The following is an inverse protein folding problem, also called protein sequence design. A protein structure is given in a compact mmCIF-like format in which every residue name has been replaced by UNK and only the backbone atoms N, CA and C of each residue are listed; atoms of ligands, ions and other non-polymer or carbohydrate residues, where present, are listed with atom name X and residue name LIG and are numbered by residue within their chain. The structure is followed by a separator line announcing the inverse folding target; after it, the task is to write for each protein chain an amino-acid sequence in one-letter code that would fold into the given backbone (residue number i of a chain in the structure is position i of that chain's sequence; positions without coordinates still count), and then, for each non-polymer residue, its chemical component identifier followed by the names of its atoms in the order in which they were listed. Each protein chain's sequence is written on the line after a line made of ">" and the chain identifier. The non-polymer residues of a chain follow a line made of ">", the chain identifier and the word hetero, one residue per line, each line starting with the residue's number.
data_IF_237905744501
#
_entry.id   IF_237905744501
#
_cell.length_a   1.000
_cell.length_b   1.000
_cell.length_c   1.000
_cell.angle_alpha   90.00
_cell.angle_beta   90.00
_cell.angle_gamma   90.00
#
_symmetry.space_group_name_H-M   'P 1'
#
loop_
_entity.id
_entity.type
_entity.pdbx_description
1 polymer ?
#
# COMPACT_ATOMS: atom_id res chain seq x y z
N UNK A 1 6.71 -13.99 -14.42
CA UNK A 1 7.96 -13.36 -13.88
C UNK A 1 7.67 -12.34 -13.52
N UNK A 2 8.34 -11.58 -12.49
CA UNK A 2 7.82 -10.29 -12.28
C UNK A 2 9.48 -9.60 -13.07
N UNK A 3 9.42 -8.01 -12.98
CA UNK A 3 10.24 -7.13 -13.92
C UNK A 3 12.08 -7.81 -13.68
N UNK A 4 12.07 -8.06 -12.45
CA UNK A 4 13.80 -8.34 -12.68
C UNK A 4 14.05 -9.84 -12.51
N UNK A 5 12.92 -10.44 -12.74
CA UNK A 5 13.49 -11.86 -13.04
C UNK A 5 13.35 -12.00 -14.28
N UNK A 6 12.56 -10.65 -15.41
CA UNK A 6 12.91 -11.16 -16.43
C UNK A 6 14.00 -10.68 -17.27
N UNK A 7 14.46 -9.68 -16.15
CA UNK A 7 16.06 -9.26 -16.44
C UNK A 7 17.22 -10.42 -16.58
N UNK A 8 17.09 -10.56 -15.19
CA UNK A 8 17.93 -11.98 -15.15
C UNK A 8 18.23 -12.76 -15.91
N UNK A 9 17.09 -13.31 -16.46
CA UNK A 9 16.66 -15.12 -17.40
C UNK A 9 16.79 -13.85 -18.01
N UNK A 10 16.62 -12.66 -19.07
CA UNK A 10 16.96 -12.43 -20.20
C UNK A 10 19.11 -11.72 -20.58
N UNK A 11 19.28 -11.83 -19.19
CA UNK A 11 20.74 -11.84 -19.44
C UNK A 11 21.48 -12.97 -19.48
N UNK A 12 20.39 -13.75 -18.61
CA UNK A 12 21.23 -15.92 -18.76
C UNK A 12 21.03 -16.39 -20.43
N UNK A 13 20.24 -15.89 -20.79
CA UNK A 13 20.15 -15.79 -22.24
C UNK A 13 20.80 -15.50 -23.23
N UNK A 14 21.71 -14.46 -22.84
CA UNK A 14 22.82 -14.03 -24.04
C UNK A 14 23.53 -14.89 -24.45
N UNK A 15 23.98 -15.98 -22.94
CA UNK A 15 24.72 -17.44 -23.53
C UNK A 15 23.57 -18.54 -23.96
N UNK A 16 23.29 -18.32 -25.19
CA UNK A 16 22.25 -19.21 -25.80
C UNK A 16 23.22 -20.68 -26.06
N UNK A 17 22.37 -21.43 -26.07
CA UNK A 17 22.68 -23.05 -27.05
C UNK A 17 21.07 -23.63 -27.06
N UNK A 18 21.21 -24.41 -28.04
CA UNK A 18 19.93 -25.00 -28.40
C UNK A 18 19.59 -25.89 -27.32
N UNK A 19 19.46 -26.13 -26.52
CA UNK A 19 18.81 -26.60 -24.75
C UNK A 19 18.19 -25.83 -24.76
N UNK A 20 18.28 -24.36 -24.59
CA UNK A 20 17.87 -23.39 -23.83
C UNK A 20 16.79 -22.93 -24.40
N UNK A 21 15.86 -23.15 -26.00
CA UNK A 21 15.06 -22.76 -27.18
C UNK A 21 13.42 -22.73 -26.45
N UNK A 22 13.75 -23.30 -25.10
CA UNK A 22 12.36 -23.18 -24.64
C UNK A 22 12.20 -22.37 -23.38
N UNK A 23 13.11 -22.18 -22.78
CA UNK A 23 13.36 -20.40 -21.94
C UNK A 23 13.70 -19.65 -22.61
N UNK A 24 14.04 -19.25 -23.81
CA UNK A 24 14.15 -18.14 -24.90
C UNK A 24 12.51 -17.74 -25.16
N UNK A 25 11.85 -19.26 -25.74
CA UNK A 25 10.54 -18.53 -25.78
C UNK A 25 9.90 -18.03 -24.94
N UNK A 26 9.59 -18.78 -23.39
CA UNK A 26 9.33 -18.30 -22.38
C UNK A 26 9.58 -16.85 -22.43
N UNK A 27 10.53 -16.41 -22.54
CA UNK A 27 11.02 -14.98 -22.09
C UNK A 27 10.23 -14.43 -22.84
N UNK A 28 10.50 -14.41 -24.11
CA UNK A 28 9.82 -13.48 -25.64
C UNK A 28 8.30 -13.46 -25.14
N UNK A 29 7.35 -14.37 -24.54
CA UNK A 29 6.00 -14.64 -24.50
C UNK A 29 5.52 -12.95 -23.62
N UNK A 30 6.57 -12.45 -22.51
CA UNK A 30 6.06 -11.72 -21.59
C UNK A 30 6.32 -10.18 -22.48
N UNK A 31 6.33 -10.23 -23.58
CA UNK A 31 6.44 -9.23 -24.39
C UNK A 31 5.51 -8.62 -25.26
N UNK A 32 4.67 -7.78 -25.29
CA UNK A 32 3.63 -7.40 -25.91
C UNK A 32 4.14 -7.13 -27.32
N UNK A 33 4.29 -8.25 -28.30
CA UNK A 33 5.01 -8.03 -29.50
C UNK A 33 3.74 -7.07 -30.51
N UNK A 34 2.40 -7.57 -30.19
CA UNK A 34 1.34 -7.22 -30.91
C UNK A 34 0.34 -5.91 -30.45
N UNK A 35 0.01 -4.68 -31.07
CA UNK A 35 -0.57 -3.90 -30.55
C UNK A 35 0.58 -2.68 -30.80
N UNK A 36 0.14 -1.28 -30.34
CA UNK A 36 0.65 -0.25 -29.95
C UNK A 36 1.84 -0.46 -29.20
N UNK A 37 3.24 0.05 -30.07
CA UNK A 37 4.55 0.14 -29.62
C UNK A 37 4.51 1.20 -28.79
N UNK A 38 5.16 0.98 -27.47
CA UNK A 38 5.84 2.59 -26.99
C UNK A 38 6.43 3.57 -27.50
N UNK A 39 6.25 4.49 -26.76
CA UNK A 39 6.60 5.90 -27.87
C UNK A 39 7.96 5.49 -28.34
N UNK A 40 9.09 6.01 -28.72
CA UNK A 40 10.44 5.77 -28.81
C UNK A 40 10.83 4.12 -28.99
N UNK A 41 9.89 3.35 -29.02
CA UNK A 41 10.69 2.24 -28.86
C UNK A 41 10.62 0.74 -30.26
N UNK A 42 11.01 1.73 -30.99
CA UNK A 42 10.07 0.86 -32.48
C UNK A 42 11.75 0.02 -32.82
N UNK A 43 12.93 0.74 -32.77
CA UNK A 43 13.36 -0.89 -32.78
C UNK A 43 13.70 -1.63 -32.02
N UNK A 44 13.41 -1.45 -30.36
CA UNK A 44 13.44 -2.49 -29.73
C UNK A 44 12.26 -3.69 -30.07
N UNK A 45 11.47 -2.79 -30.26
CA UNK A 45 10.00 -3.88 -30.61
C UNK A 45 10.43 -5.04 -31.77
N UNK A 46 11.48 -4.07 -32.84
CA UNK A 46 11.79 -5.02 -33.97
C UNK A 46 12.87 -5.91 -33.36
N UNK A 47 13.85 -5.92 -32.93
CA UNK A 47 14.81 -6.69 -32.23
C UNK A 47 13.83 -8.25 -31.50
N UNK A 48 12.84 -7.36 -30.62
CA UNK A 48 12.15 -9.06 -30.22
C UNK A 48 11.12 -9.60 -30.75
N UNK A 49 10.93 -9.21 -32.21
CA UNK A 49 9.95 -9.38 -33.47
C UNK A 49 10.84 -10.62 -34.01
N UNK A 50 12.16 -10.04 -34.26
CA UNK A 50 13.43 -10.86 -35.29
C UNK A 50 13.64 -11.92 -34.31
N UNK A 51 13.57 -12.23 -33.20
CA UNK A 51 14.35 -12.99 -32.11
C UNK A 51 13.27 -13.90 -31.98
N UNK A 52 11.72 -13.72 -31.74
CA UNK A 52 10.08 -14.38 -31.71
C UNK A 52 10.43 -15.27 -32.91
N UNK A 53 10.46 -14.93 -34.69
CA UNK A 53 10.38 -15.42 -35.78
C UNK A 53 11.50 -16.57 -35.16
N UNK A 54 12.85 -16.32 -35.33
CA UNK A 54 13.69 -16.99 -35.66
C UNK A 54 13.58 -18.19 -34.17
N UNK A 55 13.13 -18.04 -33.15
CA UNK A 55 12.44 -18.77 -32.11
C UNK A 55 11.19 -19.94 -32.53
N UNK A 56 10.66 -19.03 -33.15
CA UNK A 56 9.28 -20.15 -33.63
C UNK A 56 9.34 -21.21 -34.95
N UNK A 57 10.00 -20.34 -35.83
CA UNK A 57 11.01 -21.15 -37.11
C UNK A 57 11.84 -22.32 -36.33
N UNK A 58 12.82 -22.34 -35.64
CA UNK A 58 13.46 -23.52 -35.25
C UNK A 58 12.42 -24.48 -34.26
N UNK A 59 11.62 -23.85 -33.49
CA UNK A 59 10.51 -24.87 -32.56
C UNK A 59 9.74 -25.47 -33.47
N UNK A 60 9.19 -25.20 -35.10
CA UNK A 60 8.19 -25.54 -35.92
C UNK A 60 8.85 -26.48 -37.06
N UNK A 61 10.08 -25.84 -37.27
CA UNK A 61 10.75 -27.29 -38.18
C UNK A 61 12.52 -27.48 -38.00
N UNK A 62 12.72 -27.41 -37.14
CA UNK A 62 14.09 -27.31 -36.39
C UNK A 62 15.20 -26.64 -37.34
N UNK A 63 15.15 -25.48 -37.66
CA UNK A 63 15.51 -24.57 -38.92
C UNK A 63 16.27 -23.60 -38.30
N UNK A 64 17.63 -22.92 -38.63
CA UNK A 64 17.87 -21.50 -37.82
C UNK A 64 18.62 -21.28 -36.55
N UNK A 65 18.85 -22.59 -35.82
CA UNK A 65 19.25 -22.38 -34.15
C UNK A 65 21.04 -21.29 -34.49
N UNK A 66 21.94 -21.48 -35.52
CA UNK A 66 22.28 -20.15 -35.92
C UNK A 66 22.33 -18.88 -35.70
N UNK A 67 21.02 -18.32 -36.44
CA UNK A 67 20.43 -17.49 -36.58
C UNK A 67 20.04 -16.50 -35.08
N UNK A 68 19.07 -17.80 -34.05
CA UNK A 68 19.36 -17.02 -32.57
C UNK A 68 20.45 -16.54 -31.96
N UNK A 69 21.61 -17.45 -32.15
CA UNK A 69 22.81 -16.71 -31.75
C UNK A 69 23.18 -15.51 -32.33
N UNK A 70 22.77 -15.76 -33.68
CA UNK A 70 23.81 -14.33 -34.97
C UNK A 70 23.07 -13.11 -34.53
N UNK A 71 21.49 -12.91 -33.91
CA UNK A 71 20.97 -11.88 -33.36
C UNK A 71 21.29 -11.85 -31.98
N UNK A 72 21.87 -12.64 -30.83
CA UNK A 72 21.80 -12.40 -29.78
C UNK A 72 23.49 -11.74 -29.53
N UNK A 73 24.31 -12.43 -30.48
CA UNK A 73 25.88 -11.61 -30.91
C UNK A 73 25.85 -9.91 -30.37
N UNK A 74 24.65 -9.61 -31.19
CA UNK A 74 24.33 -8.19 -30.95
C UNK A 74 24.19 -7.52 -29.74
N UNK A 75 23.44 -8.22 -28.60
CA UNK A 75 22.72 -7.73 -27.06
C UNK A 75 23.93 -8.14 -26.26
N UNK A 76 23.70 -6.96 -25.38
CA UNK A 76 24.37 -7.07 -24.35
C UNK A 76 23.43 -7.00 -23.20
N UNK A 77 24.18 -7.27 -21.70
CA UNK A 77 23.20 -7.48 -20.54
C UNK A 77 22.52 -5.49 -20.58
N UNK A 78 23.06 -4.56 -20.93
CA UNK A 78 22.61 -3.16 -20.71
C UNK A 78 21.55 -3.02 -21.76
N UNK A 79 21.27 -3.75 -22.99
CA UNK A 79 20.43 -4.05 -23.75
C UNK A 79 19.32 -4.75 -23.18
N UNK A 80 19.29 -6.09 -23.05
CA UNK A 80 18.79 -6.27 -22.03
C UNK A 80 17.82 -5.55 -20.82
N UNK A 81 18.34 -5.06 -20.60
CA UNK A 81 17.68 -4.26 -18.98
C UNK A 81 16.73 -3.11 -19.72
N UNK A 82 17.45 -2.53 -20.86
CA UNK A 82 16.52 -1.36 -21.45
C UNK A 82 15.51 -1.94 -22.37
N UNK A 83 15.05 -3.39 -22.93
CA UNK A 83 14.13 -4.19 -23.35
C UNK A 83 12.93 -4.07 -22.03
N UNK A 84 14.05 -4.97 -21.15
CA UNK A 84 12.87 -5.07 -20.02
C UNK A 84 12.25 -4.09 -19.63
N UNK A 85 12.62 -2.56 -19.36
CA UNK A 85 12.51 -1.84 -18.89
C UNK A 85 11.23 -0.40 -19.92
N UNK A 86 11.58 -0.88 -20.81
CA UNK A 86 11.00 -0.39 -21.87
C UNK A 86 9.36 -1.11 -22.24
N UNK A 87 8.93 -2.34 -22.12
CA UNK A 87 7.84 -3.14 -22.26
C UNK A 87 7.60 -3.34 -21.16
N UNK A 88 8.30 -3.80 -20.12
CA UNK A 88 7.53 -4.12 -18.86
C UNK A 88 7.42 -3.02 -17.82
N UNK A 89 6.93 -2.60 -17.29
CA UNK A 89 6.61 -1.78 -16.19
C UNK A 89 6.97 -2.40 -15.06
N UNK A 90 6.99 -1.60 -14.07
CA UNK A 90 7.74 -2.15 -12.45
C UNK A 90 6.53 -2.84 -12.10
N UNK A 91 6.31 -3.99 -11.80
CA UNK A 91 5.34 -4.26 -10.78
C UNK A 91 5.03 -3.74 -9.53
N UNK A 92 4.04 -2.92 -9.46
CA UNK A 92 3.26 -2.42 -8.24
C UNK A 92 3.93 -2.78 -6.98
N UNK A 93 5.39 -1.90 -6.44
CA UNK A 93 5.32 -2.61 -4.77
C UNK A 93 3.83 -2.46 -4.43
N UNK A 94 2.66 -3.63 -3.98
CA UNK A 94 1.56 -3.21 -3.54
C UNK A 94 1.73 -3.27 -1.93
N UNK A 95 2.95 -3.43 -1.36
CA UNK A 95 2.65 -3.64 0.03
C UNK A 95 4.15 -3.01 0.73
N UNK A 96 3.91 -2.50 1.78
CA UNK A 96 5.38 -2.13 2.26
C UNK A 96 5.16 -2.07 4.36
N UNK A 97 5.86 -2.85 4.95
CA UNK A 97 5.65 -3.42 6.26
C UNK A 97 6.56 -2.23 6.83
N UNK A 98 5.93 -2.10 8.48
CA UNK A 98 6.72 -1.33 9.55
C UNK A 98 5.94 -1.91 10.91
N UNK A 99 7.05 -2.38 11.54
CA UNK A 99 6.66 -3.45 12.50
C UNK A 99 5.72 -4.51 12.54
N UNK A 100 4.07 -4.65 13.10
CA UNK A 100 3.23 -4.98 13.20
C UNK A 100 2.31 -4.87 12.06
N UNK A 101 2.42 -3.52 11.13
CA UNK A 101 1.38 -2.65 10.15
C UNK A 101 2.02 -2.91 8.75
N UNK A 102 1.18 -3.11 8.46
CA UNK A 102 0.98 -3.77 6.84
C UNK A 102 0.14 -2.41 6.05
N UNK A 103 0.93 -2.09 5.05
CA UNK A 103 0.74 -1.10 4.50
C UNK A 103 0.63 -1.38 2.47
N UNK A 104 -0.89 -1.53 2.08
CA UNK A 104 -1.32 -2.29 0.91
C UNK A 104 -2.14 -0.91 0.04
N UNK A 105 -0.93 -0.87 -1.45
CA UNK A 105 -1.48 -0.19 -2.14
C UNK A 105 -2.52 -0.78 -3.41
N UNK A 106 -3.95 -0.88 -2.84
CA UNK A 106 -4.83 -1.41 -3.58
C UNK A 106 -5.49 -0.49 -5.02
N UNK A 107 -4.85 0.85 -5.12
CA UNK A 107 -5.14 2.19 -5.54
C UNK A 107 -4.36 2.25 -7.26
N UNK A 108 -4.31 3.21 -8.15
CA UNK A 108 -4.16 3.19 -8.90
C UNK A 108 -2.37 4.47 -8.81
N UNK A 109 -2.20 4.24 -7.03
CA UNK A 109 -0.87 5.50 -6.86
C UNK A 109 0.24 4.69 -7.82
N UNK A 110 1.64 5.41 -7.92
CA UNK A 110 2.50 5.15 -8.02
C UNK A 110 3.28 4.36 -6.67
N UNK A 111 4.36 3.58 -7.16
CA UNK A 111 5.02 3.08 -5.76
C UNK A 111 6.11 4.24 -5.06
N UNK A 112 6.60 5.57 -5.64
CA UNK A 112 6.62 6.37 -5.18
C UNK A 112 5.74 7.45 -4.49
N UNK A 113 4.66 7.78 -5.13
CA UNK A 113 3.47 7.94 -4.08
C UNK A 113 2.82 7.19 -3.18
N UNK A 114 2.82 6.10 -2.99
CA UNK A 114 2.43 5.19 -2.20
C UNK A 114 3.35 5.21 -0.59
N UNK A 115 5.14 5.19 -1.36
CA UNK A 115 5.73 5.14 0.01
C UNK A 115 6.07 6.34 0.47
N UNK A 116 5.35 7.23 0.09
CA UNK A 116 5.85 8.85 0.54
C UNK A 116 4.25 9.00 1.66
N UNK A 117 3.64 8.33 1.61
CA UNK A 117 1.93 8.41 2.17
C UNK A 117 2.28 7.43 3.28
N UNK A 118 3.36 6.47 2.75
CA UNK A 118 3.26 5.31 4.11
C UNK A 118 4.28 6.40 5.05
N UNK A 119 5.63 7.01 4.73
CA UNK A 119 6.20 7.37 5.42
C UNK A 119 5.48 8.43 6.17
N UNK A 120 4.27 8.73 5.92
CA UNK A 120 3.48 10.77 6.04
C UNK A 120 2.83 9.79 7.22
N UNK A 121 2.39 8.58 7.26
CA UNK A 121 1.76 7.79 8.02
C UNK A 121 2.02 7.26 9.15
N UNK A 122 3.67 6.80 9.17
CA UNK A 122 4.70 6.49 9.88
C UNK A 122 4.38 7.18 11.29
N UNK A 123 4.64 8.67 10.51
CA UNK A 123 5.55 9.55 11.77
C UNK A 123 3.92 9.90 12.44
N UNK A 124 2.76 9.96 12.08
CA UNK A 124 1.40 9.81 12.86
C UNK A 124 1.49 8.70 14.23
N UNK A 125 1.92 7.43 13.48
CA UNK A 125 1.47 6.37 13.74
C UNK A 125 2.40 6.29 15.57
N UNK A 126 4.01 7.39 14.98
CA UNK A 126 4.96 7.21 16.05
C UNK A 126 4.45 7.92 17.16
N UNK A 127 3.64 9.05 17.02
CA UNK A 127 3.23 9.98 18.16
C UNK A 127 2.03 9.90 18.30
N UNK A 128 1.12 8.51 18.30
CA UNK A 128 0.36 7.92 19.21
C UNK A 128 0.80 7.50 20.65
N UNK A 129 0.26 7.75 21.68
CA UNK A 129 0.25 7.39 22.91
C UNK A 129 -0.82 6.69 23.45
N UNK A 130 -0.68 6.27 24.59
CA UNK A 130 -1.56 6.10 26.13
C UNK A 130 -2.90 5.25 25.22
N UNK A 131 -4.03 5.70 25.26
CA UNK A 131 -5.37 4.84 24.64
C UNK A 131 -5.37 5.10 22.94
N UNK A 132 -4.84 5.97 22.71
CA UNK A 132 -4.46 6.20 21.32
C UNK A 132 -3.46 5.19 20.69
N UNK A 133 -2.38 5.08 21.32
CA UNK A 133 -1.33 3.80 20.93
C UNK A 133 -1.89 2.45 21.23
N UNK A 134 -2.96 2.58 21.57
CA UNK A 134 -3.43 0.96 21.94
C UNK A 134 -4.74 0.49 20.62
N UNK A 135 -5.30 1.41 19.98
CA UNK A 135 -5.84 1.21 18.60
C UNK A 135 -4.15 0.58 17.49
N UNK A 136 -3.64 0.59 18.07
CA UNK A 136 -2.32 0.05 17.30
C UNK A 136 -1.98 -1.48 17.82
N UNK A 137 -2.62 -2.02 18.97
CA UNK A 137 -2.33 -3.56 19.47
C UNK A 137 -2.24 -4.15 18.46
N UNK A 138 -1.96 -5.23 18.29
CA UNK A 138 -1.85 -6.27 17.86
C UNK A 138 -1.68 -5.76 15.78
N UNK A 139 -1.59 -7.19 14.94
CA UNK A 139 -1.39 -6.67 13.31
C UNK A 139 -2.77 -5.73 12.94
N UNK A 140 -2.12 -4.80 12.45
CA UNK A 140 -2.92 -3.26 11.51
C UNK A 140 -2.69 -3.66 10.09
N UNK A 141 -3.78 -3.72 9.08
CA UNK A 141 -3.65 -3.44 7.51
C UNK A 141 -4.22 -1.90 7.54
N UNK A 142 -3.49 -1.67 6.83
CA UNK A 142 -4.06 0.09 6.11
C UNK A 142 -3.88 0.27 4.74
N UNK A 143 -5.08 0.19 4.09
CA UNK A 143 -4.59 -0.13 2.55
C UNK A 143 -5.70 1.48 2.26
N UNK A 144 -4.69 1.75 1.23
CA UNK A 144 -4.77 3.03 -0.01
C UNK A 144 -5.90 2.63 -1.06
N UNK A 145 -6.92 2.84 -1.45
CA UNK A 145 -7.70 2.52 -1.87
C UNK A 145 -8.93 2.83 -3.50
N UNK A 146 -9.15 2.95 -4.34
CA UNK A 146 -9.89 4.03 -5.20
C UNK A 146 -11.17 4.20 -4.93
N UNK A 147 -11.48 5.38 -5.76
CA UNK A 147 -12.92 6.08 -5.37
C UNK A 147 -13.97 4.95 -5.68
N UNK A 148 -13.80 3.99 -6.06
CA UNK A 148 -15.35 2.94 -6.32
C UNK A 148 -15.27 2.07 -5.57
N UNK A 149 -14.26 1.61 -4.64
CA UNK A 149 -14.02 0.88 -3.47
C UNK A 149 -14.52 0.71 -1.87
N UNK A 150 -14.50 2.75 -1.77
CA UNK A 150 -15.40 2.39 -0.67
C UNK A 150 -16.08 4.65 -0.93
N UNK A 151 -17.50 4.54 -0.33
CA UNK A 151 -17.89 5.44 -0.76
C UNK A 151 -17.33 6.65 0.09
N UNK A 152 -17.07 6.54 1.36
CA UNK A 152 -16.65 7.73 2.52
C UNK A 152 -14.86 7.96 1.82
N UNK A 153 -14.29 8.58 3.19
CA UNK A 153 -12.81 9.43 2.71
C UNK A 153 -12.37 8.21 2.76
N UNK A 154 -12.74 7.64 4.20
CA UNK A 154 -11.51 6.75 4.47
C UNK A 154 -13.09 5.77 5.53
N UNK A 155 -12.59 4.42 5.77
CA UNK A 155 -13.71 3.17 6.59
C UNK A 155 -12.42 2.18 7.33
N UNK A 156 -12.99 1.64 8.44
CA UNK A 156 -12.43 1.00 9.23
C UNK A 156 -13.22 -0.53 9.20
N UNK A 157 -12.60 -1.29 8.50
CA UNK A 157 -13.47 -2.74 7.94
C UNK A 157 -12.86 -3.85 8.96
N UNK A 158 -13.95 -3.94 10.00
CA UNK A 158 -14.20 -4.52 10.92
C UNK A 158 -13.98 -6.79 10.78
N UNK A 159 -14.60 -6.76 9.78
CA UNK A 159 -14.49 -7.36 9.56
C UNK A 159 -12.90 -8.44 8.74
N UNK A 160 -12.21 -7.39 8.59
CA UNK A 160 -10.64 -7.46 8.08
C UNK A 160 -9.29 -6.99 8.84
N UNK A 161 -10.12 -6.52 10.03
CA UNK A 161 -9.43 -5.39 10.84
C UNK A 161 -8.26 -4.17 9.66
N UNK A 162 -8.90 -3.71 9.00
CA UNK A 162 -7.98 -3.07 8.21
C UNK A 162 -8.91 -1.67 8.32
N UNK A 163 -7.77 -0.63 8.25
CA UNK A 163 -8.35 1.16 7.40
C UNK A 163 -8.41 1.10 5.88
N UNK A 164 -9.02 1.29 5.27
CA UNK A 164 -9.66 1.51 4.14
C UNK A 164 -8.94 3.38 4.01
N UNK A 165 -8.30 3.86 3.34
CA UNK A 165 -8.20 5.31 2.92
C UNK A 165 -8.02 5.76 1.63
N UNK A 166 -9.37 6.54 1.12
CA UNK A 166 -9.04 6.45 -0.15
C UNK A 166 -7.96 7.50 -0.87
N UNK A 167 -7.48 7.34 -1.87
CA UNK A 167 -6.16 7.76 -2.25
C UNK A 167 -6.15 9.30 -2.76
N UNK A 168 -7.59 9.41 -3.36
CA UNK A 168 -7.91 10.95 -3.50
C UNK A 168 -8.61 11.40 -3.02
N UNK A 169 -8.87 12.96 -3.15
CA UNK A 169 -10.21 13.79 -2.51
C UNK A 169 -9.51 14.56 -0.87
N UNK A 170 -8.08 13.77 -0.62
CA UNK A 170 -7.57 14.14 0.49
C UNK A 170 -7.88 15.74 1.10
N UNK A 171 -7.43 15.89 2.38
CA UNK A 171 -7.35 17.84 2.15
C UNK A 171 -6.09 17.82 2.21
N UNK A 172 -5.21 19.06 1.85
CA UNK A 172 -3.77 19.68 2.10
C UNK A 172 -3.90 20.12 3.45
N UNK A 173 -5.01 20.40 4.33
CA UNK A 173 -4.78 21.23 5.17
C UNK A 173 -4.82 20.02 6.45
N UNK A 174 -3.96 20.16 7.47
CA UNK A 174 -3.65 19.27 8.71
C UNK A 174 -4.52 18.66 9.28
N UNK A 175 -6.22 19.27 9.20
CA UNK A 175 -7.41 19.18 9.51
C UNK A 175 -8.45 18.06 9.12
N UNK A 176 -9.77 17.95 9.20
CA UNK A 176 -10.52 16.98 8.60
C UNK A 176 -10.24 16.96 7.19
N UNK A 177 -10.66 15.04 6.99
CA UNK A 177 -10.18 15.05 5.12
C UNK A 177 -8.90 14.98 5.02
N UNK A 178 -7.94 15.37 6.24
CA UNK A 178 -6.45 14.97 5.62
C UNK A 178 -6.38 13.72 6.22
N UNK A 179 -5.35 13.14 5.86
CA UNK A 179 -4.80 11.29 5.28
C UNK A 179 -4.51 10.71 6.78
N UNK A 180 -4.24 12.08 7.43
CA UNK A 180 -3.38 11.83 8.81
C UNK A 180 -4.51 11.49 9.60
N UNK A 181 -5.66 12.80 9.57
CA UNK A 181 -6.24 12.83 10.78
C UNK A 181 -7.88 11.57 10.02
N UNK A 182 -7.60 11.36 8.90
CA UNK A 182 -8.59 9.83 8.68
C UNK A 182 -7.98 8.82 9.42
N UNK A 183 -7.15 8.77 9.48
CA UNK A 183 -6.16 7.34 10.32
C UNK A 183 -6.44 7.64 11.20
N UNK A 184 -6.49 8.65 12.14
CA UNK A 184 -6.45 8.74 13.91
C UNK A 184 -8.00 8.44 13.82
N UNK A 185 -8.82 8.90 13.43
CA UNK A 185 -10.55 9.07 13.28
C UNK A 185 -10.66 7.29 12.90
N UNK A 186 -10.37 6.23 11.99
CA UNK A 186 -10.56 5.19 11.64
C UNK A 186 -9.92 3.88 12.95
N UNK A 187 -9.04 4.45 13.53
CA UNK A 187 -8.07 4.25 15.01
C UNK A 187 -9.18 3.87 15.75
N UNK A 188 -9.85 5.21 15.78
CA UNK A 188 -11.40 6.01 16.99
C UNK A 188 -11.89 4.34 17.18
N UNK A 189 -12.50 4.10 15.66
CA UNK A 189 -13.51 3.18 15.45
C UNK A 189 -12.65 1.64 15.79
N UNK A 190 -11.64 1.18 15.15
CA UNK A 190 -10.91 0.24 15.76
C UNK A 190 -10.84 0.03 17.33
N UNK A 191 -10.27 0.84 17.96
CA UNK A 191 -10.81 0.91 19.10
C UNK A 191 -11.32 0.41 19.97
N UNK A 192 -12.77 1.18 19.44
CA UNK A 192 -13.96 0.82 20.10
C UNK A 192 -14.13 -0.80 19.80
N UNK A 193 -14.46 -1.04 18.41
CA UNK A 193 -14.69 -2.46 18.28
C UNK A 193 -13.67 -3.84 18.64
N UNK A 194 -12.57 -3.41 19.07
CA UNK A 194 -11.19 -4.35 20.06
C UNK A 194 -11.76 -4.58 21.60
N UNK A 195 -12.03 -3.05 22.49
CA UNK A 195 -11.74 -2.54 23.54
C UNK A 195 -13.19 -2.47 24.16
N UNK A 196 -14.19 -1.84 23.12
CA UNK A 196 -15.47 -1.33 23.65
C UNK A 196 -15.57 -0.13 24.43
N UNK A 197 -16.70 0.36 24.97
CA UNK A 197 -16.41 1.69 25.37
C UNK A 197 -17.31 2.04 27.25
N UNK A 198 -16.11 2.29 27.75
CA UNK A 198 -17.02 2.77 29.08
C UNK A 198 -18.39 2.94 29.37
N UNK A 199 -18.91 2.88 30.00
CA UNK A 199 -20.57 3.39 30.43
C UNK A 199 -20.75 5.23 30.00
N UNK A 200 -19.90 5.37 30.15
CA UNK A 200 -19.99 7.07 30.25
C UNK A 200 -19.87 7.73 29.42
N UNK A 201 -19.95 6.50 28.18
CA UNK A 201 -20.38 6.70 27.04
C UNK A 201 -21.66 6.88 25.79
N UNK A 202 -22.82 6.53 26.82
CA UNK A 202 -24.00 6.34 26.34
C UNK A 202 -24.54 7.50 26.17
N UNK A 203 -23.85 8.73 26.35
CA UNK A 203 -24.71 9.96 26.89
C UNK A 203 -24.10 10.71 25.28
N UNK A 204 -24.44 11.88 25.00
CA UNK A 204 -24.36 12.59 24.21
C UNK A 204 -23.02 13.87 24.28
N UNK A 205 -22.57 14.00 25.12
CA UNK A 205 -21.53 15.42 25.68
C UNK A 205 -20.24 14.86 25.14
N UNK A 206 -20.02 13.89 24.17
CA UNK A 206 -18.53 14.28 23.70
C UNK A 206 -18.72 13.77 22.15
N UNK A 207 -20.11 14.76 21.54
CA UNK A 207 -19.82 14.86 20.49
C UNK A 207 -18.81 16.52 20.25
N UNK A 208 -18.20 15.87 18.92
CA UNK A 208 -16.89 17.32 18.73
C UNK A 208 -17.29 17.98 17.20
N UNK A 209 -17.18 16.87 15.93
CA UNK A 209 -17.61 18.03 14.71
C UNK A 209 -18.90 17.97 14.69
N UNK A 210 -19.17 18.38 13.68
CA UNK A 210 -20.56 18.31 12.65
C UNK A 210 -21.02 16.24 12.51
N UNK A 211 -19.54 15.69 11.98
CA UNK A 211 -19.58 14.58 11.94
C UNK A 211 -20.10 13.75 12.61
N UNK A 212 -19.58 14.22 14.26
CA UNK A 212 -20.23 13.56 15.40
C UNK A 212 -21.77 13.06 15.44
N UNK A 213 -22.09 14.14 14.46
CA UNK A 213 -24.19 14.13 14.43
C UNK A 213 -24.22 12.64 13.24
N UNK A 214 -23.81 12.19 12.48
CA UNK A 214 -24.04 11.18 11.14
C UNK A 214 -23.95 9.77 12.08
N UNK A 215 -24.91 8.97 11.69
CA UNK A 215 -25.21 7.79 11.71
C UNK A 215 -24.05 7.13 11.26
N UNK A 216 -23.45 6.20 11.95
CA UNK A 216 -22.34 5.34 11.45
C UNK A 216 -22.71 4.09 10.27
N UNK A 217 -22.28 4.31 9.46
CA UNK A 217 -22.34 2.85 8.67
C UNK A 217 -21.97 1.62 8.80
N UNK A 218 -20.70 1.88 9.88
CA UNK A 218 -20.36 0.59 10.63
C UNK A 218 -20.77 -0.34 11.92
N UNK A 219 -22.00 0.50 12.17
CA UNK A 219 -22.08 0.29 13.48
C UNK A 219 -21.29 0.63 14.96
N UNK A 220 -20.22 1.24 15.01
CA UNK A 220 -19.72 2.03 15.46
C UNK A 220 -19.92 3.06 15.79
N UNK A 221 -19.35 4.19 17.07
CA UNK A 221 -19.57 5.44 17.15
C UNK A 221 -18.94 6.58 16.68
N UNK A 222 -20.06 7.13 15.52
CA UNK A 222 -18.95 8.62 14.72
C UNK A 222 -18.59 9.47 15.87
N UNK A 223 -19.45 9.71 17.13
CA UNK A 223 -19.12 10.48 17.76
C UNK A 223 -17.78 9.94 18.48
N UNK A 224 -17.83 8.81 19.03
CA UNK A 224 -16.12 8.52 19.40
C UNK A 224 -15.13 8.39 18.53
N UNK A 225 -15.14 7.86 17.19
CA UNK A 225 -14.15 7.99 16.35
C UNK A 225 -13.39 9.49 15.94
N UNK A 226 -14.47 10.63 16.13
CA UNK A 226 -14.16 12.05 15.92
C UNK A 226 -13.80 12.15 17.40
N UNK A 227 -14.29 12.61 18.44
CA UNK A 227 -13.77 12.75 20.05
C UNK A 227 -12.40 12.02 19.91
N UNK A 228 -11.88 11.07 19.25
CA UNK A 228 -10.27 10.36 19.32
C UNK A 228 -9.59 10.97 18.78
N UNK A 229 -10.38 11.17 17.11
CA UNK A 229 -9.44 11.85 16.60
C UNK A 229 -8.88 13.59 17.08
N UNK A 230 -9.78 14.22 17.68
CA UNK A 230 -9.05 15.58 17.67
C UNK A 230 -8.58 15.70 19.27
N UNK A 231 -8.73 14.72 20.08
CA UNK A 231 -7.82 14.48 21.15
C UNK A 231 -6.57 14.15 20.67
N UNK A 232 -6.39 13.47 19.70
CA UNK A 232 -4.59 13.55 19.27
C UNK A 232 -3.83 15.03 19.23
N UNK A 233 -4.42 15.84 18.91
CA UNK A 233 -4.07 17.51 18.15
C UNK A 233 -4.89 18.68 19.05
N UNK A 234 -5.19 18.27 20.44
CA UNK A 234 -6.02 19.17 20.89
C UNK A 234 -5.46 20.56 21.42
N UNK A 235 -4.01 21.00 20.48
CA UNK A 235 -3.51 22.38 20.42
C UNK A 235 -4.46 22.71 18.90
N UNK A 236 -4.94 21.85 18.13
CA UNK A 236 -5.58 22.50 17.03
C UNK A 236 -7.02 22.67 16.92
N UNK A 237 -7.62 21.85 18.09
CA UNK A 237 -8.94 21.77 18.35
C UNK A 237 -9.54 22.44 19.56
N UNK A 238 -8.76 23.56 20.27
CA UNK A 238 -9.29 24.28 21.00
C UNK A 238 -10.59 24.68 21.32
N UNK A 239 -11.27 24.67 20.70
CA UNK A 239 -13.06 24.60 20.31
C UNK A 239 -13.83 23.88 20.92
N UNK A 240 -12.92 22.61 21.38
CA UNK A 240 -13.18 21.49 22.01
C UNK A 240 -12.47 20.88 23.24
N UNK A 241 -11.55 21.94 23.85
CA UNK A 241 -10.78 21.69 24.68
C UNK A 241 -11.45 21.41 25.88
N UNK A 242 -13.26 21.69 26.82
CA UNK A 242 -13.30 20.82 27.86
C UNK A 242 -13.63 19.32 27.59
N UNK A 243 -14.26 18.99 26.45
CA UNK A 243 -14.73 17.38 26.00
C UNK A 243 -13.34 16.74 25.75
N UNK A 244 -12.35 17.38 25.01
CA UNK A 244 -10.86 16.44 24.90
C UNK A 244 -10.56 16.25 26.34
N UNK A 245 -10.57 17.00 27.09
CA UNK A 245 -9.97 17.22 28.56
C UNK A 245 -10.79 16.04 29.75
N UNK A 246 -12.10 16.05 29.38
CA UNK A 246 -13.13 14.81 29.95
C UNK A 246 -12.85 13.79 29.44
N UNK A 247 -13.03 14.10 27.81
CA UNK A 247 -12.83 12.15 26.91
C UNK A 247 -11.39 11.55 27.62
N UNK A 248 -10.05 12.76 27.58
CA UNK A 248 -8.89 11.84 27.71
C UNK A 248 -8.94 11.24 29.46
N UNK A 249 -9.52 12.38 30.29
CA UNK A 249 -9.76 11.72 31.57
C UNK A 249 -9.70 10.37 32.01
N UNK A 250 -11.24 10.36 31.09
CA UNK A 250 -11.89 8.93 31.39
C UNK A 250 -11.51 7.96 30.44
N UNK A 251 -11.15 8.10 29.61
CA UNK A 251 -10.16 7.29 28.65
C UNK A 251 -8.84 7.05 29.32
N UNK A 252 -8.26 7.63 29.86
CA UNK A 252 -7.00 7.15 31.52
C UNK A 252 -7.50 6.40 32.22
N UNK A 253 -8.33 6.57 32.90
CA UNK A 253 -9.20 5.97 33.87
C UNK A 253 -9.45 4.62 33.23
N UNK A 254 -9.99 4.26 32.46
CA UNK A 254 -10.92 3.01 31.64
C UNK A 254 -9.61 1.94 31.26
N UNK A 255 -8.84 2.74 30.77
CA UNK A 255 -7.50 1.96 29.82
C UNK A 255 -7.32 1.09 30.86
N UNK A 256 -7.34 -0.07 30.74
CA UNK A 256 -6.35 -0.78 32.04
C UNK A 256 -5.05 -1.03 31.62
N UNK A 257 -4.42 -0.59 32.34
CA UNK A 257 -3.15 -0.44 33.02
C UNK A 257 -2.18 -1.93 31.80
N UNK A 258 -1.78 -1.41 30.95
CA UNK A 258 -0.72 -2.31 30.12
C UNK A 258 -0.24 -2.40 31.01
N UNK A 259 -0.60 -4.10 31.77
CA UNK A 259 1.17 -5.05 32.06
C UNK A 259 1.79 -4.89 31.18
N UNK A 260 3.33 -3.72 31.56
CA UNK A 260 4.13 -4.09 30.78
C UNK A 260 5.11 -5.24 31.32
N UNK A 261 4.60 -5.80 30.37
CA UNK A 261 5.66 -7.45 30.22
C UNK A 261 6.78 -6.37 29.66
N UNK A 262 7.84 -6.05 30.99
CA UNK A 262 9.09 -5.97 30.36
C UNK A 262 10.15 -7.45 29.85
N UNK A 263 9.59 -7.07 29.03
CA UNK A 263 10.56 -8.59 28.05
C UNK A 263 10.55 -7.69 27.01
N UNK A 264 11.72 -6.49 26.53
CA UNK A 264 12.79 -6.53 25.36
C UNK A 264 13.52 -5.34 25.93
N UNK A 265 14.46 -6.23 26.87
CA UNK A 265 15.63 -6.54 27.22
C UNK A 265 16.26 -6.04 26.05
N UNK A 266 17.41 -5.03 25.52
CA UNK A 266 18.01 -4.93 24.35
C UNK A 266 19.14 -6.45 24.86
N UNK A 267 18.78 -7.33 23.99
CA UNK A 267 19.86 -8.29 23.65
C UNK A 267 21.14 -7.77 22.46
N UNK A 268 21.71 -6.78 22.56
CA UNK A 268 22.67 -6.99 21.55
C UNK A 268 22.51 -5.97 20.08
#
# INVERSE_FOLDING_TARGET
>A
MNKEELKEKGKSLLDYNESRIHEMKEWIEHFPLTGRCPKGQKENLSKLKSIKSEVDMFQQYGLHGSNIKAVLTYWDEIEIESIVDSFIKNEKNNVFKYRNIEFSNKSPLSEKAFLAKCKDLVQTINSLDGFHARAMEGSVKISFVGAKDIRSLAKYDSENDEVLIKHTSLSDNELYGHMRYLLVHELGHRYENKFGLPESFSDDWYRTTKYSFTESLSGSSEAFAEVFAVSHWPEKYNEYSDTINRFSTIMNEHTPKLKVKKDFALNM
#
